data_IF_937547323045
#
_entry.id   IF_937547323045
#
_cell.length_a   1.000
_cell.length_b   1.000
_cell.length_c   1.000
_cell.angle_alpha   90.00
_cell.angle_beta   90.00
_cell.angle_gamma   90.00
#
_symmetry.space_group_name_H-M   'P 1'
#
loop_
_entity.id
_entity.type
_entity.pdbx_description
1 polymer ?
#
# COMPACT_ATOMS: atom_id res chain seq x y z
N UNK A 1 39.11 7.52 -0.23
CA UNK A 1 39.09 5.85 0.50
C UNK A 1 37.60 5.77 0.89
N UNK A 2 36.95 4.84 0.22
CA UNK A 2 35.25 4.60 0.96
C UNK A 2 35.68 3.76 1.94
N UNK A 3 35.29 4.13 3.27
CA UNK A 3 35.09 2.86 4.33
C UNK A 3 33.87 1.81 3.92
N UNK A 4 34.63 0.20 4.10
CA UNK A 4 34.11 -1.04 3.67
C UNK A 4 33.28 -1.09 4.97
N UNK A 5 31.99 -1.55 5.24
CA UNK A 5 31.18 -2.11 6.37
C UNK A 5 31.85 -3.52 6.47
N UNK A 6 31.27 -4.32 5.57
CA UNK A 6 31.26 -5.73 5.30
C UNK A 6 31.89 -5.91 3.85
N UNK A 7 32.97 -6.72 3.83
CA UNK A 7 33.36 -7.14 2.38
C UNK A 7 33.80 -5.54 1.80
N UNK A 8 33.15 -5.83 0.05
CA UNK A 8 32.99 -4.68 -0.34
C UNK A 8 31.77 -3.49 -0.29
N UNK A 9 31.07 -4.36 0.59
CA UNK A 9 29.77 -3.35 0.91
C UNK A 9 30.20 -1.48 1.61
N UNK A 10 30.16 -0.54 1.38
CA UNK A 10 29.57 0.46 2.07
C UNK A 10 28.80 1.44 2.74
N UNK A 11 28.72 2.39 2.87
CA UNK A 11 27.53 3.21 3.09
C UNK A 11 26.71 3.96 2.43
N UNK A 12 27.20 4.41 1.38
CA UNK A 12 26.45 4.38 -0.10
C UNK A 12 26.03 3.54 -0.63
N UNK A 13 26.33 2.16 -1.08
CA UNK A 13 25.65 0.86 -0.88
C UNK A 13 24.40 0.98 0.00
N UNK A 14 24.68 0.68 1.08
CA UNK A 14 23.47 0.56 1.65
C UNK A 14 22.80 1.15 2.13
N UNK A 15 22.71 2.88 2.07
CA UNK A 15 22.02 3.79 1.56
C UNK A 15 20.86 3.11 0.52
N UNK A 16 21.51 3.04 -0.76
CA UNK A 16 20.82 2.56 -1.90
C UNK A 16 19.68 1.71 -1.77
N UNK A 17 20.28 0.64 -1.20
CA UNK A 17 19.59 -0.88 -1.17
C UNK A 17 18.72 -0.15 0.04
N UNK A 18 18.47 0.41 1.24
CA UNK A 18 17.60 0.81 1.90
C UNK A 18 16.21 1.54 1.63
N UNK A 19 16.86 2.57 0.35
CA UNK A 19 15.95 3.26 -0.12
C UNK A 19 15.19 2.58 -1.56
N UNK A 20 15.56 1.54 -2.28
CA UNK A 20 14.81 0.65 -2.94
C UNK A 20 13.73 -0.64 -1.86
N UNK A 21 14.17 -1.07 -0.91
CA UNK A 21 12.93 -1.63 -0.12
C UNK A 21 11.93 -0.82 0.68
N UNK A 22 12.48 0.58 1.08
CA UNK A 22 11.81 1.24 1.58
C UNK A 22 10.53 1.59 0.37
N UNK A 23 11.19 1.86 -0.64
CA UNK A 23 10.13 2.14 -2.16
C UNK A 23 9.56 1.23 -2.81
N UNK A 24 9.87 -0.16 -2.58
CA UNK A 24 9.01 -1.37 -2.66
C UNK A 24 7.79 -0.99 -1.93
N UNK A 25 7.73 -1.01 -0.33
CA UNK A 25 7.02 -0.81 0.62
C UNK A 25 6.27 0.42 -0.04
N UNK A 26 6.56 1.59 0.02
CA UNK A 26 5.62 2.13 -0.27
C UNK A 26 4.73 2.21 -1.44
N UNK A 27 5.23 1.73 -2.47
CA UNK A 27 4.42 1.41 -3.41
C UNK A 27 3.37 0.23 -3.36
N UNK A 28 3.77 -0.80 -2.33
CA UNK A 28 2.59 -2.01 -2.21
C UNK A 28 1.97 -1.31 -0.80
N UNK A 29 2.42 0.25 0.32
CA UNK A 29 1.12 0.71 0.58
C UNK A 29 0.65 1.17 -0.30
N UNK A 30 0.99 2.50 -1.03
CA UNK A 30 -0.06 2.82 -1.53
C UNK A 30 -0.88 2.35 -2.51
N UNK A 31 -0.33 1.17 -3.22
CA UNK A 31 -1.42 0.46 -4.10
C UNK A 31 -2.27 0.08 -3.40
N UNK A 32 -2.05 -0.45 -2.10
CA UNK A 32 -3.61 -0.95 -0.89
C UNK A 32 -4.47 -0.10 -0.95
N UNK A 33 -3.23 1.27 -0.38
CA UNK A 33 -4.20 2.80 0.25
C UNK A 33 -5.57 2.76 -0.85
N UNK A 34 -5.16 2.47 -2.92
CA UNK A 34 -5.75 2.88 -3.88
C UNK A 34 -7.10 2.06 -3.87
N UNK A 35 -7.30 0.99 -3.03
CA UNK A 35 -8.10 -0.10 -2.91
C UNK A 35 -9.41 -0.17 -1.95
N UNK A 36 -9.29 1.33 -1.29
CA UNK A 36 -10.26 1.65 -0.15
C UNK A 36 -11.63 1.34 -0.86
N UNK A 37 -11.38 2.33 -1.95
CA UNK A 37 -12.95 2.61 -2.73
C UNK A 37 -13.00 1.89 -4.28
N UNK A 38 -14.59 1.63 -4.10
CA UNK A 38 -14.43 0.67 -6.01
C UNK A 38 -14.20 -0.80 -6.05
N UNK A 39 -13.99 -1.64 -4.26
CA UNK A 39 -13.46 -3.07 -4.38
C UNK A 39 -14.46 -3.40 -3.77
N UNK A 40 -14.69 -4.74 -3.98
CA UNK A 40 -13.81 -5.66 -5.31
C UNK A 40 -14.53 -5.48 -6.15
N UNK A 41 -13.32 -5.48 -7.63
CA UNK A 41 -14.16 -5.11 -8.75
C UNK A 41 -15.13 -6.25 -9.23
N UNK A 42 -15.87 -5.09 -9.65
CA UNK A 42 -17.06 -6.43 -11.00
C UNK A 42 -17.40 -6.41 -11.89
N UNK A 43 -17.81 -6.84 -12.57
CA UNK A 43 -18.11 -6.99 -14.17
C UNK A 43 -19.30 -6.70 -14.32
N UNK A 44 -19.49 -6.01 -15.58
CA UNK A 44 -20.20 -5.37 -16.48
C UNK A 44 -22.01 -5.98 -15.99
N UNK A 45 -22.28 -7.11 -15.51
CA UNK A 45 -23.04 -8.24 -14.98
C UNK A 45 -23.31 -7.96 -13.82
N UNK A 46 -22.65 -7.14 -12.88
CA UNK A 46 -22.34 -7.40 -11.37
C UNK A 46 -21.89 -8.55 -10.51
N UNK A 47 -21.21 -9.33 -11.28
CA UNK A 47 -20.54 -10.64 -10.91
C UNK A 47 -18.85 -9.96 -10.59
N UNK A 48 -18.43 -10.78 -9.27
CA UNK A 48 -16.91 -10.22 -8.94
C UNK A 48 -16.27 -10.54 -9.82
N UNK A 49 -15.29 -9.88 -10.48
CA UNK A 49 -14.29 -9.63 -11.39
C UNK A 49 -13.08 -10.63 -10.84
N UNK A 50 -13.03 -11.44 -11.94
CA UNK A 50 -12.05 -12.40 -11.80
C UNK A 50 -10.38 -12.37 -11.52
N UNK A 51 -10.38 -11.02 -11.90
CA UNK A 51 -8.42 -10.31 -11.27
C UNK A 51 -9.40 -9.17 -10.47
N UNK A 52 -8.42 -8.95 -8.94
CA UNK A 52 -8.66 -8.28 -7.80
C UNK A 52 -7.82 -7.51 -8.30
N UNK A 53 -6.58 -7.56 -8.66
CA UNK A 53 -5.19 -6.95 -8.77
C UNK A 53 -4.06 -7.91 -7.94
N UNK A 54 -2.70 -7.76 -7.82
CA UNK A 54 -1.82 -8.72 -7.32
C UNK A 54 -1.68 -8.55 -5.57
N UNK A 55 -2.18 -7.68 -5.03
CA UNK A 55 -2.41 -7.19 -3.64
C UNK A 55 -4.10 -6.88 -3.04
N UNK A 56 -3.72 -7.67 -1.80
CA UNK A 56 -5.03 -7.88 -1.02
C UNK A 56 -5.14 -6.56 -0.35
N UNK A 57 -6.77 -6.70 -0.59
CA UNK A 57 -7.92 -5.58 0.04
C UNK A 57 -6.93 -4.84 1.82
N UNK A 58 -7.41 -3.47 1.86
CA UNK A 58 -6.39 -3.47 2.96
C UNK A 58 -7.80 -3.50 4.29
N UNK A 59 -7.45 -3.43 4.82
CA UNK A 59 -7.98 -3.38 6.45
C UNK A 59 -9.49 -1.92 6.75
N UNK A 60 -10.01 -2.02 7.06
CA UNK A 60 -10.91 -0.77 7.45
C UNK A 60 -10.25 0.26 7.95
N UNK A 61 -10.48 1.50 7.59
CA UNK A 61 -10.04 3.01 8.27
C UNK A 61 -11.29 3.40 8.47
N UNK A 62 -11.77 3.96 9.85
CA UNK A 62 -12.56 4.23 10.04
C UNK A 62 -12.19 6.24 10.02
N UNK A 63 -13.21 6.78 9.52
CA UNK A 63 -12.83 7.99 9.38
C UNK A 63 -14.08 9.05 10.14
N UNK A 64 -13.44 9.96 11.04
CA UNK A 64 -14.76 10.49 11.99
C UNK A 64 -14.85 11.64 11.40
N UNK A 65 -16.07 12.17 11.37
CA UNK A 65 -16.12 13.22 10.71
C UNK A 65 -16.51 14.65 11.33
N UNK A 66 -16.34 15.80 10.92
CA UNK A 66 -16.46 16.91 11.52
C UNK A 66 -18.27 16.56 12.33
N UNK A 67 -18.31 17.95 12.98
CA UNK A 67 -19.76 18.31 13.86
C UNK A 67 -20.65 17.25 14.23
N UNK A 68 -20.20 16.03 14.48
CA UNK A 68 -21.33 15.44 15.36
C UNK A 68 -21.99 14.60 13.86
N UNK A 69 -21.39 14.76 12.81
CA UNK A 69 -21.64 13.64 11.45
C UNK A 69 -21.04 11.91 11.32
N UNK A 70 -20.52 11.63 12.94
CA UNK A 70 -20.48 10.25 12.81
C UNK A 70 -19.27 10.18 12.40
N UNK A 71 -19.24 8.47 12.01
CA UNK A 71 -18.16 8.07 11.32
C UNK A 71 -18.31 7.25 9.98
N UNK A 72 -17.29 6.82 8.78
CA UNK A 72 -17.59 6.52 7.71
C UNK A 72 -16.18 5.55 7.80
N UNK A 73 -16.39 4.13 7.22
CA UNK A 73 -15.19 3.12 7.37
C UNK A 73 -14.78 2.72 5.75
N UNK A 74 -14.13 2.75 5.53
CA UNK A 74 -13.76 2.00 4.19
C UNK A 74 -12.46 0.97 4.20
N UNK A 75 -12.20 -0.18 3.54
CA UNK A 75 -13.85 -0.76 2.34
C UNK A 75 -14.74 -0.66 3.24
N UNK A 76 -15.99 -0.43 2.90
CA UNK A 76 -17.06 -1.16 3.79
C UNK A 76 -18.17 -2.16 2.96
N UNK A 77 -17.82 -3.67 2.69
CA UNK A 77 -18.94 -4.07 2.39
C UNK A 77 -20.31 -4.26 2.66
#
# INVERSE_FOLDING_TARGET
>A
MTTALIGNFDLASAALWLFWIFFALLIFYIQRENMREGYPMENDDGTQAANQGPFPLPDPKTFKLSHGRGEVTFPNN
#
